data_IF_486801192598
#
_entry.id   IF_486801192598
#
_cell.length_a   1.000
_cell.length_b   1.000
_cell.length_c   1.000
_cell.angle_alpha   90.00
_cell.angle_beta   90.00
_cell.angle_gamma   90.00
#
_symmetry.space_group_name_H-M   'P 1'
#
loop_
_entity.id
_entity.type
_entity.pdbx_description
1 polymer ?
#
# COMPACT_ATOMS: atom_id res chain seq x y z
N UNK A 1 -15.66 -12.33 -25.37
CA UNK A 1 -15.21 -11.15 -24.57
C UNK A 1 -14.76 -10.08 -25.47
N UNK A 2 -15.00 -8.77 -24.25
CA UNK A 2 -14.81 -7.74 -25.87
C UNK A 2 -13.59 -6.98 -24.66
N UNK A 3 -12.43 -6.28 -25.12
CA UNK A 3 -11.67 -5.51 -24.68
C UNK A 3 -12.07 -4.38 -24.30
N UNK A 4 -11.43 -3.68 -22.89
CA UNK A 4 -11.93 -2.40 -22.44
C UNK A 4 -11.61 -1.54 -23.13
N UNK A 5 -12.41 -0.22 -23.29
CA UNK A 5 -12.68 0.83 -23.80
C UNK A 5 -11.24 1.58 -23.42
N UNK A 6 -10.55 1.63 -22.57
CA UNK A 6 -9.34 2.24 -22.37
C UNK A 6 -8.17 0.92 -22.87
N UNK A 7 -8.05 -0.22 -23.00
CA UNK A 7 -7.20 -0.72 -23.44
C UNK A 7 -6.97 -0.44 -25.04
N UNK A 8 -8.46 -0.53 -25.44
CA UNK A 8 -8.32 0.08 -27.54
C UNK A 8 -7.56 1.29 -27.58
N UNK A 9 -7.60 2.29 -26.12
CA UNK A 9 -7.38 3.51 -26.85
C UNK A 9 -5.48 3.74 -26.35
N UNK A 10 -5.43 2.32 -25.61
CA UNK A 10 -3.90 2.67 -25.30
C UNK A 10 -3.16 2.04 -26.49
N UNK A 11 -3.73 1.28 -27.25
CA UNK A 11 -3.44 0.39 -28.72
C UNK A 11 -3.56 1.15 -29.89
N UNK A 12 -4.53 2.37 -29.85
CA UNK A 12 -4.93 2.86 -31.18
C UNK A 12 -4.57 4.64 -31.28
N UNK A 13 -4.71 5.10 -29.80
CA UNK A 13 -4.27 6.75 -29.91
C UNK A 13 -3.00 7.42 -28.97
N UNK A 14 -2.43 8.06 -29.85
CA UNK A 14 -1.34 8.69 -28.78
C UNK A 14 -2.41 9.84 -27.53
N UNK A 15 -2.35 9.28 -26.67
CA UNK A 15 -2.72 9.69 -25.25
C UNK A 15 -1.95 11.05 -24.55
N UNK A 16 -2.33 11.63 -24.39
CA UNK A 16 -1.98 13.03 -23.40
C UNK A 16 -1.58 11.88 -21.87
N UNK A 17 -0.37 12.49 -21.17
CA UNK A 17 0.13 11.34 -19.97
C UNK A 17 -0.41 11.07 -18.86
N UNK A 18 -1.73 11.93 -18.44
CA UNK A 18 -2.74 11.89 -17.86
C UNK A 18 -3.68 11.12 -18.34
N UNK A 19 -4.35 10.89 -19.18
CA UNK A 19 -5.05 10.00 -19.83
C UNK A 19 -4.52 8.50 -19.85
N UNK A 20 -3.38 8.93 -20.36
CA UNK A 20 -2.47 7.30 -20.39
C UNK A 20 -2.44 6.69 -19.04
N UNK A 21 -2.61 7.58 -18.00
CA UNK A 21 -2.17 7.21 -16.29
C UNK A 21 -3.47 6.49 -15.85
N UNK A 22 -4.55 7.32 -16.48
CA UNK A 22 -5.55 6.97 -16.39
C UNK A 22 -6.65 5.88 -16.55
N UNK A 23 -5.99 5.48 -17.99
CA UNK A 23 -6.67 4.33 -18.97
C UNK A 23 -5.65 2.92 -18.10
N UNK A 24 -4.52 2.92 -17.82
CA UNK A 24 -3.71 2.06 -17.46
C UNK A 24 -4.23 1.61 -15.31
N UNK A 25 -4.41 2.60 -15.47
CA UNK A 25 -5.44 2.37 -13.74
C UNK A 25 -6.62 1.33 -13.92
N UNK A 26 -7.37 1.85 -14.71
CA UNK A 26 -9.05 1.40 -15.11
C UNK A 26 -8.34 0.07 -15.91
N UNK A 27 -7.97 0.04 -16.65
CA UNK A 27 -7.26 -1.54 -17.19
C UNK A 27 -6.53 -2.35 -15.50
N UNK A 28 -5.80 -1.71 -14.95
CA UNK A 28 -5.06 -2.34 -13.69
C UNK A 28 -6.41 -3.03 -13.13
N UNK A 29 -7.34 -2.20 -12.65
CA UNK A 29 -8.23 -2.32 -11.69
C UNK A 29 -9.92 -3.43 -12.47
N UNK A 30 -10.10 -2.94 -13.76
CA UNK A 30 -11.33 -3.77 -14.22
C UNK A 30 -10.98 -4.18 -15.71
N UNK A 31 -9.43 -4.43 -16.20
CA UNK A 31 -9.01 -5.31 -17.17
C UNK A 31 -9.44 -6.78 -16.96
N UNK A 32 -9.37 -7.95 -18.01
CA UNK A 32 -9.28 -9.00 -17.97
C UNK A 32 -8.21 -9.70 -18.58
N UNK A 33 -8.26 -10.74 -19.33
CA UNK A 33 -7.07 -11.68 -19.37
C UNK A 33 -6.86 -11.29 -21.05
N UNK A 34 -8.30 -10.81 -21.91
CA UNK A 34 -7.52 -10.12 -23.11
C UNK A 34 -7.24 -8.54 -23.11
N UNK A 35 -7.14 -8.11 -22.20
CA UNK A 35 -6.30 -6.66 -22.33
C UNK A 35 -5.09 -6.95 -21.97
N UNK A 36 -4.64 -8.05 -21.52
CA UNK A 36 -3.14 -8.24 -20.72
C UNK A 36 -2.79 -9.09 -22.29
N UNK A 37 -3.41 -10.14 -22.70
CA UNK A 37 -3.09 -10.37 -24.21
C UNK A 37 -2.47 -9.48 -25.04
N UNK A 38 -3.79 -8.48 -25.27
CA UNK A 38 -3.30 -7.17 -26.29
C UNK A 38 -2.25 -6.71 -25.99
N UNK A 39 -1.90 -6.32 -24.53
CA UNK A 39 -1.01 -5.06 -24.08
C UNK A 39 0.71 -6.12 -24.49
N UNK A 40 0.42 -7.43 -24.05
CA UNK A 40 1.59 -8.33 -23.77
C UNK A 40 2.74 -7.73 -24.99
N UNK A 41 2.36 -7.89 -26.56
CA UNK A 41 3.02 -7.64 -27.57
C UNK A 41 3.92 -6.32 -27.25
N UNK A 42 3.29 -5.06 -26.92
CA UNK A 42 3.92 -3.48 -27.21
C UNK A 42 5.03 -3.85 -25.73
N UNK A 43 5.05 -4.53 -24.75
CA UNK A 43 5.52 -4.60 -23.46
C UNK A 43 6.71 -5.23 -23.94
N UNK A 44 6.64 -6.29 -24.55
CA UNK A 44 8.33 -7.02 -25.20
C UNK A 44 8.39 -6.46 -26.29
N UNK A 45 7.48 -5.51 -27.13
CA UNK A 45 8.72 -4.89 -28.39
C UNK A 45 9.50 -3.67 -27.91
N UNK A 46 8.68 -3.14 -27.05
CA UNK A 46 9.67 -1.60 -26.49
C UNK A 46 9.29 -1.60 -25.08
N UNK A 47 9.79 -2.11 -23.82
CA UNK A 47 10.13 -2.13 -22.70
C UNK A 47 9.83 -0.60 -22.11
N UNK A 48 10.59 0.30 -22.83
CA UNK A 48 10.97 1.70 -22.20
C UNK A 48 9.51 2.40 -22.27
N UNK A 49 9.11 2.22 -23.58
CA UNK A 49 8.22 3.32 -24.13
C UNK A 49 7.09 2.51 -23.39
N UNK A 50 6.92 1.38 -22.57
CA UNK A 50 5.41 0.57 -22.59
C UNK A 50 6.01 -0.06 -20.59
N UNK A 51 6.61 0.49 -20.26
CA UNK A 51 6.82 0.42 -18.73
C UNK A 51 5.69 0.10 -18.11
N UNK A 52 4.50 0.91 -17.75
CA UNK A 52 3.23 0.96 -17.65
C UNK A 52 2.41 -0.21 -17.59
N UNK A 53 2.88 -0.63 -18.51
CA UNK A 53 1.82 -2.00 -18.81
C UNK A 53 2.50 -3.62 -18.33
N UNK A 54 3.39 -3.51 -17.50
CA UNK A 54 3.58 -4.63 -16.65
C UNK A 54 2.50 -4.66 -15.52
N UNK A 55 1.86 -3.29 -14.88
CA UNK A 55 0.67 -4.32 -13.98
C UNK A 55 -0.81 -4.62 -14.59
N UNK A 56 -1.03 -4.19 -15.76
CA UNK A 56 -2.15 -4.68 -16.22
C UNK A 56 -1.93 -6.04 -16.59
N UNK A 57 -0.20 -6.04 -17.47
CA UNK A 57 -0.40 -7.66 -17.97
C UNK A 57 -0.48 -8.50 -16.87
N UNK A 58 0.46 -8.38 -15.80
CA UNK A 58 0.71 -9.35 -14.96
C UNK A 58 -0.14 -9.52 -13.98
N UNK A 59 -1.52 -8.41 -13.26
CA UNK A 59 -2.68 -8.83 -12.71
C UNK A 59 -3.75 -9.60 -13.56
N UNK A 60 -3.95 -9.14 -15.27
CA UNK A 60 -4.58 -10.18 -15.68
C UNK A 60 -4.43 -10.81 -16.37
N UNK A 61 -3.38 -11.34 -16.73
CA UNK A 61 -2.47 -12.26 -17.58
C UNK A 61 -2.53 -13.43 -16.94
N UNK A 62 -2.02 -14.87 -17.34
CA UNK A 62 -1.73 -16.22 -16.98
C UNK A 62 -0.55 -15.95 -16.40
N UNK A 63 0.72 -17.19 -15.68
CA UNK A 63 1.38 -17.39 -15.59
C UNK A 63 2.18 -17.05 -16.63
N UNK A 64 1.47 -18.20 -17.74
CA UNK A 64 3.11 -18.24 -18.76
C UNK A 64 3.39 -17.03 -19.90
N UNK A 65 2.19 -15.92 -19.22
CA UNK A 65 2.71 -14.86 -20.16
C UNK A 65 3.73 -13.70 -19.16
N UNK A 66 4.31 -14.35 -18.03
CA UNK A 66 4.89 -13.76 -17.12
C UNK A 66 6.01 -14.64 -17.14
N UNK A 67 5.85 -16.10 -17.54
CA UNK A 67 7.19 -16.38 -17.91
C UNK A 67 7.59 -15.98 -18.88
N UNK A 68 7.21 -15.90 -20.37
CA UNK A 68 7.52 -15.05 -21.21
C UNK A 68 8.69 -14.18 -20.69
N UNK A 69 8.20 -13.16 -19.99
CA UNK A 69 8.78 -11.50 -19.20
C UNK A 69 9.77 -11.90 -18.74
N UNK A 70 10.02 -13.22 -18.09
CA UNK A 70 11.00 -13.69 -17.54
C UNK A 70 12.59 -14.08 -18.15
N UNK A 71 11.93 -15.20 -19.11
CA UNK A 71 12.28 -15.98 -20.35
C UNK A 71 13.29 -14.50 -21.18
N UNK A 72 12.62 -13.34 -21.69
CA UNK A 72 12.97 -11.69 -22.44
C UNK A 72 13.72 -11.40 -21.90
N UNK A 73 13.66 -11.05 -20.10
CA UNK A 73 14.42 -9.69 -19.87
C UNK A 73 15.24 -10.15 -18.40
N UNK A 74 15.17 -11.76 -18.57
CA UNK A 74 16.02 -12.14 -17.24
C UNK A 74 17.71 -12.61 -18.00
N UNK A 75 18.67 -12.31 -17.48
CA UNK A 75 19.58 -13.13 -17.71
C UNK A 75 20.56 -13.18 -17.01
N UNK A 76 21.33 -14.31 -16.72
CA UNK A 76 22.54 -14.28 -15.55
C UNK A 76 21.94 -13.89 -14.29
N UNK A 77 20.73 -14.21 -13.95
CA UNK A 77 19.87 -13.62 -12.91
C UNK A 77 19.67 -12.43 -12.63
N UNK A 78 19.85 -11.61 -13.34
CA UNK A 78 19.39 -9.77 -13.24
C UNK A 78 18.96 -9.68 -14.95
N UNK A 79 18.00 -8.79 -14.58
CA UNK A 79 17.29 -7.79 -15.22
C UNK A 79 18.52 -7.38 -16.27
N UNK A 80 18.09 -7.76 -17.34
CA UNK A 80 19.06 -6.67 -18.71
C UNK A 80 18.70 -5.04 -19.11
N UNK A 81 19.48 -4.89 -19.00
CA UNK A 81 19.61 -3.03 -19.32
C UNK A 81 18.14 -3.06 -20.73
N UNK A 82 18.07 -1.65 -19.76
CA UNK A 82 16.46 -1.39 -20.28
C UNK A 82 15.21 -1.93 -19.79
N UNK A 83 15.35 -2.98 -19.30
CA UNK A 83 13.79 -4.01 -18.80
C UNK A 83 13.39 -3.06 -17.25
N UNK A 84 12.24 -3.34 -17.48
CA UNK A 84 11.29 -1.82 -16.24
C UNK A 84 11.80 -2.85 -14.84
N UNK A 85 11.87 -1.64 -14.12
CA UNK A 85 11.93 -2.63 -12.27
C UNK A 85 10.86 -3.03 -12.23
N UNK A 86 9.36 -3.03 -12.08
CA UNK A 86 8.19 -3.20 -11.80
C UNK A 86 8.38 -4.74 -12.35
N UNK A 87 8.56 -5.16 -13.12
CA UNK A 87 9.27 -7.04 -13.34
C UNK A 87 9.59 -7.85 -11.94
N UNK A 88 10.42 -6.62 -11.28
CA UNK A 88 10.70 -7.60 -10.08
C UNK A 88 9.85 -7.96 -9.01
N UNK A 89 8.92 -7.38 -9.17
CA UNK A 89 7.06 -7.51 -8.43
C UNK A 89 6.25 -8.64 -9.31
N UNK A 90 6.59 -8.04 -10.89
CA UNK A 90 5.16 -8.94 -11.04
C UNK A 90 6.34 -10.67 -11.40
N UNK A 91 7.13 -11.19 -11.16
CA UNK A 91 7.53 -12.27 -10.92
C UNK A 91 7.28 -12.98 -9.48
N UNK A 92 7.20 -12.17 -8.82
CA UNK A 92 6.51 -12.34 -7.41
C UNK A 92 5.39 -12.51 -7.04
N UNK A 93 4.79 -11.70 -7.65
CA UNK A 93 3.20 -12.00 -8.01
C UNK A 93 2.65 -13.49 -8.63
N UNK A 94 3.48 -13.45 -9.72
CA UNK A 94 3.00 -14.92 -10.22
C UNK A 94 3.67 -16.20 -9.65
N UNK A 95 4.41 -15.87 -8.59
CA UNK A 95 4.91 -16.85 -7.72
C UNK A 95 5.41 -17.71 -8.77
N UNK A 96 6.73 -17.17 -8.92
CA UNK A 96 7.99 -17.31 -10.21
C UNK A 96 9.30 -17.50 -9.21
N UNK A 97 9.15 -18.99 -8.40
CA UNK A 97 9.92 -19.33 -7.33
C UNK A 97 11.98 -19.17 -7.57
N UNK A 98 12.03 -19.30 -9.14
CA UNK A 98 13.20 -19.37 -9.73
C UNK A 98 13.39 -17.94 -9.65
N UNK A 99 12.64 -17.11 -8.93
CA UNK A 99 13.02 -15.15 -9.50
C UNK A 99 13.95 -15.02 -8.03
N UNK A 100 13.56 -15.83 -7.26
CA UNK A 100 13.59 -15.68 -5.72
C UNK A 100 15.05 -15.17 -5.70
N UNK A 101 16.42 -15.66 -5.95
CA UNK A 101 17.87 -15.25 -5.74
C UNK A 101 17.88 -14.33 -6.23
N UNK A 102 17.56 -13.83 -7.72
CA UNK A 102 17.51 -12.61 -8.23
C UNK A 102 16.58 -11.22 -7.25
N UNK A 103 15.45 -11.73 -7.09
CA UNK A 103 14.77 -10.45 -6.25
C UNK A 103 16.01 -10.27 -5.17
N UNK A 104 15.82 -11.20 -4.08
CA UNK A 104 16.49 -10.82 -3.02
C UNK A 104 18.09 -10.22 -2.87
N UNK A 105 18.76 -10.35 -4.78
CA UNK A 105 19.99 -9.80 -4.89
C UNK A 105 19.35 -8.22 -4.75
N UNK A 106 18.62 -7.78 -5.61
CA UNK A 106 17.78 -6.43 -6.08
C UNK A 106 17.97 -5.51 -4.59
N UNK A 107 17.10 -7.11 -3.49
CA UNK A 107 16.21 -6.20 -2.23
C UNK A 107 17.71 -5.66 -1.22
N UNK A 108 18.71 -6.19 -1.62
CA UNK A 108 20.11 -5.49 -0.73
C UNK A 108 20.57 -4.31 -1.54
N UNK A 109 20.50 -4.10 -2.79
CA UNK A 109 20.60 -2.82 -3.46
C UNK A 109 20.51 -1.76 -3.18
N UNK A 110 21.35 -0.49 -3.19
CA UNK A 110 20.97 0.10 -2.76
C UNK A 110 20.33 1.50 -4.35
N UNK A 111 19.19 0.53 -4.49
CA UNK A 111 18.25 1.30 -5.40
C UNK A 111 16.79 2.09 -5.38
N UNK A 112 16.65 3.14 -5.13
CA UNK A 112 15.20 3.04 -4.96
C UNK A 112 13.99 2.96 -5.98
N UNK A 113 14.37 2.33 -7.34
CA UNK A 113 13.39 1.71 -7.68
C UNK A 113 12.90 0.14 -7.47
N UNK A 114 14.37 -0.34 -7.81
CA UNK A 114 14.55 -1.55 -8.21
C UNK A 114 14.20 -2.31 -6.34
N UNK A 115 14.86 -1.87 -5.13
CA UNK A 115 14.95 -2.53 -4.19
C UNK A 115 12.74 -2.68 -3.61
N UNK A 116 12.14 -1.59 -3.55
CA UNK A 116 11.04 -1.89 -3.59
C UNK A 116 10.60 -2.65 -4.16
N UNK A 117 10.56 -2.89 -5.65
CA UNK A 117 9.80 -3.60 -6.71
C UNK A 117 9.93 -5.17 -5.83
N UNK A 118 11.57 -5.49 -5.85
CA UNK A 118 12.26 -6.48 -5.31
C UNK A 118 11.09 -7.32 -4.03
N UNK A 119 11.14 -6.50 -3.24
CA UNK A 119 10.73 -6.82 -1.57
C UNK A 119 9.36 -6.93 -2.00
N UNK A 120 8.90 -6.23 -2.74
CA UNK A 120 7.03 -6.23 -3.16
C UNK A 120 7.17 -7.82 -3.99
N UNK A 121 8.39 -8.23 -4.69
CA UNK A 121 7.91 -9.57 -5.47
C UNK A 121 8.62 -10.82 -4.26
N UNK A 122 9.30 -10.23 -3.35
CA UNK A 122 9.68 -11.71 -2.46
C UNK A 122 8.46 -12.14 -1.52
N UNK A 123 8.20 -11.00 -0.94
CA UNK A 123 6.47 -11.47 -0.11
C UNK A 123 5.64 -11.94 -0.46
N UNK A 124 5.68 -12.39 -2.13
CA UNK A 124 4.57 -12.88 -2.42
C UNK A 124 5.32 -14.78 -2.64
N UNK A 125 5.96 -15.06 -2.51
CA UNK A 125 6.93 -15.79 -2.11
C UNK A 125 7.35 -16.98 -1.25
N UNK A 126 7.58 -17.94 -0.68
CA UNK A 126 7.73 -18.48 0.18
C UNK A 126 9.69 -17.75 0.83
N UNK A 127 9.62 -17.98 2.26
CA UNK A 127 11.00 -17.83 2.59
C UNK A 127 11.59 -19.12 2.38
N UNK A 128 11.37 -20.28 2.18
CA UNK A 128 12.03 -21.33 2.74
C UNK A 128 13.00 -21.58 1.94
N UNK A 129 13.98 -21.76 2.92
CA UNK A 129 15.85 -22.58 2.09
C UNK A 129 16.71 -21.27 2.16
N UNK A 130 15.88 -19.89 2.61
CA UNK A 130 17.05 -18.45 2.31
C UNK A 130 16.67 -17.70 3.57
N UNK A 131 16.25 -17.92 5.16
CA UNK A 131 16.00 -17.58 6.13
C UNK A 131 17.07 -17.12 6.83
N UNK A 132 17.89 -17.78 7.06
CA UNK A 132 19.46 -17.26 7.58
C UNK A 132 20.18 -15.91 6.55
N UNK A 133 19.89 -16.22 5.49
CA UNK A 133 20.56 -15.37 4.07
C UNK A 133 19.79 -13.86 4.81
N UNK A 134 18.52 -14.12 4.76
CA UNK A 134 17.73 -12.90 4.86
C UNK A 134 17.99 -12.34 6.13
N UNK A 135 17.89 -13.52 7.24
CA UNK A 135 18.74 -12.41 8.42
C UNK A 135 19.80 -11.99 8.78
N UNK A 136 20.86 -12.56 8.15
CA UNK A 136 22.30 -12.16 7.97
C UNK A 136 22.34 -11.14 7.84
N UNK A 137 21.22 -10.47 6.01
CA UNK A 137 21.76 -9.69 5.57
C UNK A 137 20.83 -8.46 6.02
N UNK A 138 19.88 -8.60 6.75
CA UNK A 138 18.82 -7.76 7.64
C UNK A 138 19.92 -6.93 8.92
N UNK A 139 20.59 -8.32 9.41
CA UNK A 139 20.89 -7.94 10.52
C UNK A 139 21.97 -6.14 10.87
N UNK A 140 22.08 -6.62 9.27
CA UNK A 140 23.46 -5.43 8.92
C UNK A 140 22.31 -4.01 9.10
N UNK A 141 21.31 -3.84 8.76
CA UNK A 141 20.86 -2.52 8.96
C UNK A 141 20.62 -2.36 10.17
N UNK A 142 20.52 -2.85 11.91
CA UNK A 142 20.03 -2.85 12.60
C UNK A 142 21.38 -1.88 13.31
N UNK A 143 20.88 -0.54 13.81
CA UNK A 143 21.94 0.49 14.26
C UNK A 143 22.50 1.08 13.54
N UNK A 144 22.52 1.27 11.97
CA UNK A 144 22.61 1.89 11.00
C UNK A 144 21.88 2.72 10.69
N UNK A 145 22.19 4.24 10.51
CA UNK A 145 22.07 5.21 9.91
C UNK A 145 21.85 5.58 8.49
N UNK A 146 22.39 4.25 7.63
CA UNK A 146 21.82 4.88 6.42
C UNK A 146 21.97 2.64 5.50
N UNK A 147 20.55 2.77 5.41
CA UNK A 147 20.88 1.09 4.73
C UNK A 147 19.91 1.14 3.56
N UNK A 148 19.77 0.32 2.87
CA UNK A 148 18.72 -0.26 2.06
C UNK A 148 17.16 0.04 2.33
N UNK A 149 16.70 1.03 2.09
CA UNK A 149 15.36 1.43 3.31
C UNK A 149 14.52 0.17 3.50
N UNK A 150 14.12 -0.50 2.02
CA UNK A 150 13.20 -1.71 2.17
C UNK A 150 13.63 -3.17 2.37
N UNK A 151 14.73 -3.11 2.89
CA UNK A 151 15.62 -4.30 2.87
C UNK A 151 15.04 -4.96 4.49
N UNK A 152 14.41 -3.92 5.49
CA UNK A 152 13.68 -4.46 6.87
C UNK A 152 12.72 -5.32 6.77
N UNK A 153 11.89 -4.76 5.50
CA UNK A 153 10.76 -5.39 5.58
C UNK A 153 10.96 -6.90 5.27
N UNK A 154 11.67 -7.50 5.16
CA UNK A 154 12.51 -9.04 5.07
C UNK A 154 12.31 -9.42 6.40
N UNK A 155 12.80 -9.52 7.48
CA UNK A 155 12.55 -9.40 8.94
C UNK A 155 11.07 -9.96 9.00
N UNK A 156 9.96 -9.36 8.41
CA UNK A 156 8.84 -9.76 9.05
C UNK A 156 8.15 -10.65 7.71
N UNK A 157 8.88 -10.80 6.62
CA UNK A 157 8.74 -11.89 5.88
C UNK A 157 9.14 -12.87 6.26
N UNK A 158 9.67 -13.17 6.77
CA UNK A 158 10.64 -14.56 6.94
C UNK A 158 10.40 -14.58 8.82
N UNK A 159 9.18 -14.13 9.60
CA UNK A 159 8.66 -14.28 10.41
C UNK A 159 9.63 -14.14 11.99
N UNK A 160 10.24 -13.50 11.47
CA UNK A 160 11.72 -12.93 12.68
C UNK A 160 11.35 -11.98 13.71
N UNK A 161 10.44 -11.89 14.57
CA UNK A 161 9.82 -11.34 15.19
C UNK A 161 10.92 -10.59 16.27
N UNK A 162 12.22 -11.47 16.57
CA UNK A 162 13.00 -10.85 17.41
C UNK A 162 13.85 -9.90 16.52
N UNK A 163 14.33 -9.78 15.25
CA UNK A 163 15.09 -9.09 14.90
C UNK A 163 14.00 -7.82 14.44
N UNK A 164 12.62 -8.03 14.21
CA UNK A 164 11.88 -6.59 13.94
C UNK A 164 11.88 -6.33 15.45
N UNK A 165 11.87 -6.49 16.44
CA UNK A 165 11.99 -5.81 17.85
C UNK A 165 13.20 -5.09 17.93
N UNK A 166 14.20 -5.62 17.47
CA UNK A 166 15.42 -4.91 17.50
C UNK A 166 15.65 -3.24 16.74
N UNK A 167 14.62 -3.79 15.33
CA UNK A 167 14.22 -2.10 14.98
C UNK A 167 13.48 -1.02 15.73
N UNK A 168 12.81 -1.43 16.57
CA UNK A 168 11.73 -0.99 17.65
C UNK A 168 12.50 -0.18 18.77
N UNK A 169 13.91 -1.03 19.15
CA UNK A 169 14.00 -1.06 20.04
C UNK A 169 15.15 0.38 20.09
N UNK A 170 15.11 1.35 21.45
CA UNK A 170 15.96 2.84 21.40
C UNK A 170 17.23 2.54 21.73
N UNK A 171 18.21 2.76 21.41
CA UNK A 171 19.79 2.49 21.82
C UNK A 171 20.34 3.76 22.08
N UNK A 172 18.98 4.95 21.56
CA UNK A 172 19.54 6.34 21.02
C UNK A 172 20.65 6.52 19.55
N UNK A 173 20.44 5.39 19.09
CA UNK A 173 21.22 5.31 17.28
C UNK A 173 20.49 5.70 16.60
N UNK A 174 19.30 6.09 16.90
CA UNK A 174 17.73 6.33 15.68
C UNK A 174 18.09 5.72 14.29
N UNK A 175 17.37 4.75 13.43
CA UNK A 175 17.39 4.63 12.12
C UNK A 175 16.99 5.87 11.24
N UNK A 176 17.79 6.16 10.30
CA UNK A 176 17.41 7.68 9.82
C UNK A 176 15.50 8.05 9.88
N UNK A 177 15.55 9.34 10.27
CA UNK A 177 13.80 9.01 10.43
C UNK A 177 12.94 8.67 8.70
N UNK A 178 14.03 9.55 7.16
CA UNK A 178 13.65 8.77 6.32
C UNK A 178 14.06 7.35 5.55
N UNK A 179 14.42 6.38 6.18
CA UNK A 179 14.24 4.66 5.96
C UNK A 179 13.24 4.37 6.61
N UNK A 180 11.99 4.53 7.01
CA UNK A 180 11.36 3.80 7.94
C UNK A 180 10.20 3.09 7.22
N UNK A 181 10.45 3.01 5.67
CA UNK A 181 9.47 2.06 5.42
C UNK A 181 9.59 0.87 5.42
N UNK A 182 10.62 0.28 5.44
CA UNK A 182 11.33 -1.24 5.44
C UNK A 182 10.80 -1.58 6.92
N UNK A 183 10.90 -0.84 7.73
CA UNK A 183 10.55 -1.31 8.88
C UNK A 183 9.29 -1.58 9.58
N UNK A 184 8.45 -0.26 9.04
CA UNK A 184 6.90 -0.16 8.99
C UNK A 184 6.54 -1.52 8.19
N UNK A 185 7.15 -1.91 7.26
CA UNK A 185 6.67 -3.19 6.34
C UNK A 185 6.78 -4.38 7.08
N UNK A 186 7.71 -4.34 7.93
CA UNK A 186 8.40 -5.71 8.69
C UNK A 186 7.69 -5.71 9.51
N UNK A 187 6.93 -5.20 10.46
CA UNK A 187 5.90 -4.94 11.46
C UNK A 187 4.52 -5.22 10.42
N UNK A 188 3.45 -4.64 9.88
CA UNK A 188 3.19 -5.06 8.84
C UNK A 188 3.24 -6.24 8.19
N UNK A 189 4.01 -7.27 8.03
CA UNK A 189 4.19 -8.96 7.40
C UNK A 189 3.76 -9.76 8.59
N UNK A 190 4.26 -9.20 10.03
CA UNK A 190 4.01 -10.25 11.27
C UNK A 190 2.24 -9.96 11.12
N UNK A 191 1.49 -9.86 10.11
CA UNK A 191 -0.08 -9.87 10.58
C UNK A 191 -0.40 -9.26 11.40
N UNK A 192 -1.77 -10.01 12.09
CA UNK A 192 -2.42 -9.41 13.47
C UNK A 192 -1.14 -9.63 14.51
N UNK A 193 -0.35 -10.35 15.07
CA UNK A 193 0.66 -9.49 15.88
C UNK A 193 1.55 -8.73 15.84
N UNK A 194 1.93 -8.28 14.28
CA UNK A 194 2.32 -7.18 14.54
C UNK A 194 1.37 -5.91 14.65
N UNK A 195 0.16 -6.07 14.76
CA UNK A 195 -0.85 -4.81 15.25
C UNK A 195 -0.41 -3.94 16.74
N UNK A 196 -0.55 -4.75 17.83
CA UNK A 196 0.26 -3.85 19.03
C UNK A 196 1.44 -3.30 18.84
N UNK A 197 2.37 -3.74 18.01
CA UNK A 197 4.08 -2.77 17.59
C UNK A 197 3.62 -1.89 16.86
N UNK A 198 2.48 -1.56 15.79
CA UNK A 198 2.59 -0.70 14.96
C UNK A 198 2.15 0.66 16.07
N UNK A 199 0.64 -0.05 16.56
CA UNK A 199 -0.22 0.42 17.46
C UNK A 199 1.24 1.91 18.39
N UNK A 200 1.91 0.80 19.67
CA UNK A 200 2.91 1.79 20.41
C UNK A 200 3.64 2.37 19.54
N UNK A 201 4.31 2.30 17.82
CA UNK A 201 5.14 2.94 17.48
C UNK A 201 4.42 4.50 17.27
N UNK A 202 3.06 4.43 16.73
CA UNK A 202 2.57 5.51 16.16
C UNK A 202 2.18 6.46 17.26
N UNK A 203 1.93 5.73 18.92
CA UNK A 203 1.18 6.90 19.82
C UNK A 203 2.85 7.64 20.60
N UNK A 204 4.33 6.93 20.27
CA UNK A 204 5.38 7.22 21.23
C UNK A 204 5.53 8.74 20.48
N UNK A 205 6.19 9.06 21.67
CA UNK A 205 6.64 10.33 21.29
C UNK A 205 8.23 10.79 20.80
N UNK A 206 8.80 9.52 20.53
CA UNK A 206 10.07 8.86 20.15
C UNK A 206 10.06 9.72 18.52
N UNK A 207 8.92 9.77 17.80
CA UNK A 207 9.20 9.48 16.54
C UNK A 207 8.09 10.28 16.24
N UNK A 208 7.73 11.53 16.35
CA UNK A 208 6.47 12.36 16.03
C UNK A 208 6.72 12.24 14.19
N UNK A 209 5.56 11.48 13.33
CA UNK A 209 5.86 12.06 12.48
C UNK A 209 6.20 10.54 11.38
N UNK A 210 6.77 9.61 11.75
CA UNK A 210 7.18 8.72 11.08
C UNK A 210 6.48 7.75 9.78
N UNK A 211 5.29 8.04 10.31
CA UNK A 211 4.07 7.95 9.43
C UNK A 211 3.92 8.76 7.82
N UNK A 212 4.61 9.79 7.94
CA UNK A 212 4.15 10.86 7.51
C UNK A 212 4.97 10.65 6.23
N UNK A 213 6.40 10.31 6.49
CA UNK A 213 7.49 10.59 5.66
C UNK A 213 7.81 8.99 4.80
N UNK A 214 6.37 8.01 5.54
CA UNK A 214 6.28 6.53 4.56
C UNK A 214 5.37 5.89 4.68
N UNK A 215 4.27 7.24 4.33
CA UNK A 215 2.36 7.05 4.05
C UNK A 215 2.12 5.94 4.21
N UNK A 216 2.91 5.43 2.45
CA UNK A 216 2.49 4.32 1.66
C UNK A 216 2.75 3.34 2.62
N UNK A 217 4.42 2.83 3.10
CA UNK A 217 4.24 1.52 3.77
C UNK A 217 3.43 1.15 4.85
N UNK A 218 3.47 2.50 5.61
CA UNK A 218 1.97 2.76 6.98
C UNK A 218 0.64 2.38 6.43
N UNK A 219 0.12 2.70 5.36
CA UNK A 219 -0.90 2.11 5.42
C UNK A 219 -0.91 1.25 4.89
N UNK A 220 0.33 0.39 4.00
CA UNK A 220 -0.15 -1.00 3.88
C UNK A 220 0.37 -1.91 5.06
N UNK A 221 1.54 -1.86 6.00
CA UNK A 221 1.34 -2.09 7.21
C UNK A 221 0.25 -2.40 8.03
N UNK A 222 -0.78 -0.82 8.14
CA UNK A 222 -1.83 -0.88 9.37
C UNK A 222 -3.31 -1.95 8.19
N UNK A 223 -3.02 -2.23 7.02
CA UNK A 223 -3.86 -3.08 6.27
C UNK A 223 -3.52 -4.38 6.92
N UNK A 224 -2.55 -4.88 6.57
CA UNK A 224 -2.13 -6.20 7.19
C UNK A 224 -1.69 -6.40 8.31
N UNK A 225 -1.99 -5.61 9.46
CA UNK A 225 -2.24 -6.12 10.87
C UNK A 225 -3.61 -5.70 10.98
N UNK A 226 -4.97 -5.52 10.25
CA UNK A 226 -6.01 -4.77 10.55
C UNK A 226 -6.15 -4.29 11.28
N UNK A 227 -5.15 -3.25 11.87
CA UNK A 227 -5.60 -1.67 12.16
C UNK A 227 -6.15 -0.48 11.52
N UNK A 228 -6.96 -0.52 11.57
CA UNK A 228 -7.64 0.79 10.70
C UNK A 228 -7.48 2.36 11.24
N UNK A 229 -7.96 2.85 10.08
CA UNK A 229 -8.44 4.23 10.89
C UNK A 229 -9.23 4.58 12.20
N UNK A 230 -10.44 3.75 11.85
CA UNK A 230 -11.69 4.00 12.90
C UNK A 230 -10.82 3.33 14.38
N UNK A 231 -10.10 2.17 14.47
CA UNK A 231 -8.98 2.37 15.58
C UNK A 231 -8.51 3.53 16.04
N UNK A 232 -7.29 3.91 15.22
CA UNK A 232 -6.49 5.03 15.50
C UNK A 232 -7.33 6.42 16.33
N UNK A 233 -8.69 6.81 15.23
CA UNK A 233 -9.72 7.74 16.10
C UNK A 233 -10.07 7.07 17.44
N UNK A 234 -10.82 5.90 17.78
CA UNK A 234 -11.31 5.25 18.41
C UNK A 234 -10.00 5.77 20.23
N UNK A 235 -8.81 5.30 19.24
CA UNK A 235 -7.65 5.29 20.69
C UNK A 235 -7.55 7.02 20.79
N UNK A 236 -7.30 7.99 19.87
CA UNK A 236 -7.42 9.17 20.11
C UNK A 236 -8.31 10.07 20.98
N UNK A 237 -9.43 9.38 20.90
CA UNK A 237 -10.60 9.84 21.90
C UNK A 237 -10.39 8.90 23.24
N UNK A 238 -9.96 8.19 22.98
CA UNK A 238 -9.98 7.43 24.40
C UNK A 238 -8.95 8.50 25.42
N UNK A 239 -7.86 8.32 24.51
CA UNK A 239 -6.45 9.51 25.20
C UNK A 239 -7.04 10.99 25.81
N UNK A 240 -7.82 11.71 24.56
CA UNK A 240 -8.27 13.00 24.86
C UNK A 240 -9.39 12.76 25.82
N UNK A 241 -10.11 11.77 26.41
CA UNK A 241 -11.09 11.49 27.52
C UNK A 241 -10.21 11.53 29.20
N UNK A 242 -8.97 11.21 28.55
CA UNK A 242 -7.94 10.69 29.39
C UNK A 242 -6.92 11.49 30.29
N UNK A 243 -7.00 13.03 29.87
CA UNK A 243 -6.09 13.96 30.14
C UNK A 243 -7.12 14.94 29.74
N UNK A 244 -7.19 16.02 30.53
CA UNK A 244 -7.06 17.11 30.50
C UNK A 244 -6.31 18.20 29.41
N UNK A 245 -5.10 18.05 29.52
CA UNK A 245 -3.94 18.50 29.39
C UNK A 245 -4.49 18.68 27.34
N UNK A 246 -3.76 19.51 26.62
CA UNK A 246 -3.79 19.57 25.33
C UNK A 246 -2.55 18.30 24.76
N UNK A 247 -3.52 17.82 23.70
CA UNK A 247 -2.91 16.58 23.08
C UNK A 247 -1.60 17.35 21.80
N UNK A 248 -0.52 16.62 21.70
CA UNK A 248 0.73 17.01 20.52
C UNK A 248 -0.48 17.00 19.26
N UNK A 249 -0.14 17.98 18.76
CA UNK A 249 -0.89 18.22 17.42
C UNK A 249 -0.85 17.48 16.26
N UNK A 250 -0.06 16.06 16.26
CA UNK A 250 0.47 15.41 15.18
C UNK A 250 -0.04 14.01 15.56
N UNK A 251 -0.95 14.25 16.87
CA UNK A 251 -1.95 13.24 17.18
C UNK A 251 -3.21 12.88 16.03
N UNK A 252 -3.52 13.90 16.20
CA UNK A 252 -5.02 14.51 14.96
C UNK A 252 -4.19 14.38 13.67
N UNK A 253 -2.88 15.03 12.71
CA UNK A 253 -2.51 14.44 11.74
C UNK A 253 -2.22 13.13 10.90
N UNK A 254 -1.89 12.25 12.76
CA UNK A 254 -1.93 10.77 12.15
C UNK A 254 -2.65 10.32 11.58
N UNK A 255 -4.64 10.50 12.30
CA UNK A 255 -5.73 9.94 11.62
C UNK A 255 -6.10 10.53 10.54
N UNK A 256 -5.79 12.26 10.64
CA UNK A 256 -5.65 12.46 9.20
C UNK A 256 -5.51 11.83 7.83
N UNK A 257 -3.72 11.86 8.36
CA UNK A 257 -2.80 11.48 6.86
C UNK A 257 -3.05 10.34 6.32
N UNK A 258 -3.65 9.11 7.24
CA UNK A 258 -4.18 7.71 7.14
C UNK A 258 -5.33 7.81 6.77
N UNK A 259 -6.52 8.50 6.97
CA UNK A 259 -7.90 8.95 6.19
C UNK A 259 -7.39 9.14 4.85
N UNK A 260 -6.91 10.64 4.47
CA UNK A 260 -6.34 10.56 3.32
C UNK A 260 -5.58 9.95 2.47
N UNK A 261 -4.90 8.56 2.88
CA UNK A 261 -4.02 7.92 2.29
C UNK A 261 -5.29 6.72 1.94
N UNK A 262 -6.15 6.47 2.94
CA UNK A 262 -7.11 5.36 3.05
C UNK A 262 -8.21 5.89 1.51
N UNK A 263 -8.39 7.22 1.43
CA UNK A 263 -9.11 7.96 0.62
C UNK A 263 -8.74 7.83 -0.74
N UNK A 264 -7.40 7.98 -1.10
CA UNK A 264 -6.62 8.17 -2.36
C UNK A 264 -6.24 6.52 -2.86
N UNK A 265 -6.13 5.32 -1.83
CA UNK A 265 -5.93 4.20 -2.09
C UNK A 265 -6.99 2.99 -2.08
N UNK A 266 -8.42 3.89 -1.62
CA UNK A 266 -9.94 3.31 -1.97
C UNK A 266 -9.81 2.35 -2.88
N UNK A 267 -9.71 2.49 -4.03
CA UNK A 267 -9.89 1.94 -4.76
C UNK A 267 -8.92 1.71 -6.14
N UNK A 268 -7.57 1.89 -5.29
CA UNK A 268 -6.43 1.37 -6.22
C UNK A 268 -5.90 0.11 -5.70
N UNK A 269 -5.15 -0.53 -7.36
CA UNK A 269 -4.74 -1.72 -7.26
C UNK A 269 -3.61 -2.03 -5.83
N UNK A 270 -3.66 -3.08 -5.24
CA UNK A 270 -2.72 -3.03 -4.23
C UNK A 270 -1.26 -4.04 -4.88
N UNK A 271 -0.35 -3.40 -4.58
CA UNK A 271 0.84 -4.13 -5.01
C UNK A 271 0.68 -5.89 -4.26
N UNK A 272 -0.05 -6.06 -3.12
CA UNK A 272 -0.18 -7.25 -1.89
C UNK A 272 -1.43 -7.81 -2.45
N UNK A 273 -1.22 -9.05 -2.94
CA UNK A 273 -2.44 -9.79 -3.08
C UNK A 273 -3.42 -10.43 -1.55
N UNK A 274 -2.62 -10.54 -0.36
CA UNK A 274 -2.84 -10.65 0.66
C UNK A 274 -3.17 -9.93 1.23
N UNK A 275 -3.31 -8.56 1.29
CA UNK A 275 -3.95 -7.64 1.89
C UNK A 275 -5.36 -7.85 2.02
N UNK A 276 -5.90 -7.53 3.30
CA UNK A 276 -7.29 -7.59 3.32
C UNK A 276 -7.56 -6.34 2.42
N UNK A 277 -9.36 -5.84 2.59
CA UNK A 277 -9.86 -5.09 1.75
C UNK A 277 -9.32 -3.88 2.58
N UNK A 278 -9.67 -2.18 2.25
CA UNK A 278 -9.70 -1.35 3.06
C UNK A 278 -10.82 -1.11 3.60
N UNK A 279 -10.50 -0.65 5.00
CA UNK A 279 -12.24 0.05 5.92
C UNK A 279 -13.18 0.77 4.85
N UNK A 280 -14.30 0.37 5.14
CA UNK A 280 -15.22 0.85 4.47
C UNK A 280 -15.35 2.43 4.44
N UNK A 281 -16.15 2.99 3.24
CA UNK A 281 -16.29 4.81 3.43
C UNK A 281 -17.01 5.39 4.09
N UNK A 282 -18.33 4.41 4.75
CA UNK A 282 -18.58 4.38 5.57
C UNK A 282 -18.30 4.45 6.86
N UNK A 283 -17.16 3.22 7.02
CA UNK A 283 -16.71 3.25 8.85
C UNK A 283 -15.91 4.69 8.84
N UNK A 284 -15.28 4.76 7.59
CA UNK A 284 -14.14 6.14 7.87
C UNK A 284 -14.53 7.35 8.25
N UNK A 285 -15.46 7.19 7.26
CA UNK A 285 -17.02 8.77 8.06
C UNK A 285 -17.33 8.75 9.27
N UNK A 286 -17.79 7.14 9.72
CA UNK A 286 -18.10 7.62 11.24
C UNK A 286 -16.77 8.00 12.41
N UNK A 287 -15.77 7.03 11.70
CA UNK A 287 -14.80 7.34 12.86
C UNK A 287 -14.07 8.70 12.68
N UNK A 288 -14.31 9.43 11.57
CA UNK A 288 -14.34 10.91 11.65
C UNK A 288 -14.80 11.96 11.82
N UNK A 289 -16.28 11.52 11.84
CA UNK A 289 -16.90 12.62 11.80
C UNK A 289 -17.87 12.23 13.16
N UNK A 290 -17.90 10.55 13.47
CA UNK A 290 -18.99 10.37 14.66
C UNK A 290 -20.50 9.18 13.76
N UNK A 291 -21.66 8.96 14.84
CA UNK A 291 -22.31 7.75 13.69
C UNK A 291 -23.28 9.07 13.32
N UNK A 292 -23.55 10.28 13.82
CA UNK A 292 -24.67 10.73 13.37
C UNK A 292 -25.05 12.20 12.91
N UNK A 293 -23.55 12.58 12.62
CA UNK A 293 -22.95 13.86 11.81
C UNK A 293 -23.08 14.80 13.68
N UNK A 294 -22.86 14.28 14.67
CA UNK A 294 -23.09 15.12 15.74
C UNK A 294 -21.85 15.78 15.90
N UNK A 295 -22.14 17.87 15.62
CA UNK A 295 -21.08 18.36 15.41
C UNK A 295 -20.02 18.25 16.67
N UNK A 296 -20.38 18.01 17.93
CA UNK A 296 -19.34 17.58 18.82
C UNK A 296 -18.34 16.20 18.99
N UNK A 297 -18.97 15.17 18.23
CA UNK A 297 -18.61 13.71 18.22
C UNK A 297 -17.42 13.94 17.17
N UNK A 298 -17.29 14.70 16.51
CA UNK A 298 -16.32 14.46 15.36
C UNK A 298 -15.02 15.35 15.49
N UNK A 299 -13.88 14.58 15.05
CA UNK A 299 -12.21 14.65 15.43
C UNK A 299 -12.28 16.04 15.04
N UNK A 300 -12.88 16.81 14.07
CA UNK A 300 -12.74 17.84 13.45
C UNK A 300 -12.98 18.78 14.89
N UNK A 301 -14.41 18.87 15.28
CA UNK A 301 -14.54 19.69 16.61
C UNK A 301 -13.52 19.25 17.64
N UNK A 302 -13.25 18.01 18.15
CA UNK A 302 -11.93 17.72 19.08
C UNK A 302 -10.64 18.47 18.41
N UNK A 303 -10.58 18.40 17.47
CA UNK A 303 -9.23 18.84 17.33
C UNK A 303 -9.35 20.92 17.57
N UNK A 304 -10.46 21.40 17.39
CA UNK A 304 -10.46 22.68 17.68
C UNK A 304 -10.91 23.04 18.97
N UNK A 305 -11.46 22.27 19.65
CA UNK A 305 -11.40 22.84 21.44
C UNK A 305 -10.56 21.94 22.04
N UNK A 306 -9.22 21.70 21.49
CA UNK A 306 -8.04 20.57 22.65
C UNK A 306 -7.09 21.03 22.36
N UNK A 307 -6.56 21.93 20.51
CA UNK A 307 -5.17 22.25 20.47
C UNK A 307 -5.69 23.61 20.40
N UNK A 308 -4.93 24.58 20.68
CA UNK A 308 -4.46 25.73 20.72
C UNK A 308 -4.22 26.80 19.88
N UNK A 309 -3.25 27.22 19.27
CA UNK A 309 -2.81 27.56 18.11
C UNK A 309 -3.73 26.92 16.65
N UNK A 310 -3.15 25.66 16.97
CA UNK A 310 -3.50 24.87 15.73
C UNK A 310 -4.56 24.40 15.26
N UNK A 311 -5.80 24.17 16.29
CA UNK A 311 -6.71 23.76 16.10
C UNK A 311 -7.53 24.02 14.98
N UNK A 312 -7.88 25.29 14.62
CA UNK A 312 -8.64 25.73 13.10
C UNK A 312 -8.04 25.55 12.15
N UNK A 313 -6.73 25.49 12.01
CA UNK A 313 -6.13 24.84 10.85
C UNK A 313 -6.80 23.01 10.39
N UNK A 314 -6.84 22.31 11.80
CA UNK A 314 -6.66 20.88 11.66
C UNK A 314 -8.16 20.40 11.66
N UNK A 315 -9.18 21.56 12.19
CA UNK A 315 -10.11 21.17 11.88
C UNK A 315 -10.69 21.44 10.72
N UNK A 316 -10.14 22.11 9.71
CA UNK A 316 -10.37 22.77 8.64
C UNK A 316 -10.04 21.04 7.60
N UNK A 317 -8.96 21.40 8.14
CA UNK A 317 -7.78 19.64 7.31
C UNK A 317 -8.76 18.30 6.97
N UNK A 318 -9.62 18.26 8.80
CA UNK A 318 -10.24 17.24 8.66
C UNK A 318 -11.56 17.36 7.60
N UNK A 319 -12.02 18.40 8.65
CA UNK A 319 -13.35 18.43 7.48
C UNK A 319 -13.52 18.44 6.41
N UNK A 320 -11.92 18.78 5.29
CA UNK A 320 -12.03 18.79 4.05
C UNK A 320 -12.55 17.01 3.38
N UNK A 321 -11.90 16.27 4.34
CA UNK A 321 -11.93 14.61 4.25
C UNK A 321 -13.21 14.49 3.75
N UNK A 322 -14.59 15.59 4.58
CA UNK A 322 -16.19 14.81 4.43
C UNK A 322 -16.29 14.47 2.57
N UNK A 323 -16.24 15.28 2.17
CA UNK A 323 -16.79 15.40 1.06
C UNK A 323 -16.05 14.31 0.10
N UNK A 324 -14.66 14.17 -0.05
CA UNK A 324 -14.22 12.48 -0.38
C UNK A 324 -14.50 11.08 0.10
N UNK A 325 -14.74 11.29 0.69
CA UNK A 325 -15.55 9.93 1.93
C UNK A 325 -16.87 10.24 1.51
N UNK A 326 -17.76 10.91 1.35
CA UNK A 326 -18.99 11.05 0.94
C UNK A 326 -19.53 10.58 -0.41
N UNK A 327 -18.58 11.34 -1.60
CA UNK A 327 -18.52 11.00 -2.89
C UNK A 327 -18.00 9.42 -2.69
N UNK A 328 -17.02 8.76 -1.96
CA UNK A 328 -16.86 7.01 -2.70
C UNK A 328 -18.11 6.16 -1.44
N UNK A 329 -19.05 6.97 -0.64
CA UNK A 329 -20.10 6.05 -0.32
C UNK A 329 -21.14 6.33 -1.40
N UNK A 330 -21.13 7.36 -1.76
CA UNK A 330 -22.04 7.22 -3.23
C UNK A 330 -21.86 6.38 -3.99
N UNK A 331 -20.77 6.37 -4.61
CA UNK A 331 -19.72 5.17 -5.63
C UNK A 331 -20.23 3.85 -5.01
N UNK A 332 -19.92 3.66 -3.86
CA UNK A 332 -20.55 2.15 -3.50
C UNK A 332 -21.96 1.87 -3.48
N UNK A 333 -22.67 2.72 -3.11
CA UNK A 333 -24.14 2.77 -3.22
C UNK A 333 -25.01 2.53 -4.68
N UNK A 334 -23.74 3.15 -5.39
CA UNK A 334 -24.51 3.10 -7.04
C UNK A 334 -24.46 1.91 -7.51
N UNK A 335 -23.05 1.37 -7.12
CA UNK A 335 -22.57 0.00 -7.98
C UNK A 335 -23.56 -1.15 -7.20
N UNK A 336 -23.86 -0.98 -6.12
CA UNK A 336 -24.61 -2.08 -5.12
C UNK A 336 -26.29 -1.71 -5.86
N UNK A 337 -26.69 -1.10 -6.10
CA UNK A 337 -27.84 -1.03 -6.99
C UNK A 337 -28.09 -1.53 -8.37
N UNK A 338 -26.54 -1.07 -8.71
CA UNK A 338 -26.72 -1.12 -10.30
C UNK A 338 -26.67 -3.04 -10.51
N UNK A 339 -25.26 -3.94 -9.46
CA UNK A 339 -25.55 -5.19 -9.16
C UNK A 339 -26.96 -5.46 -8.97
N UNK A 340 -27.70 -5.00 -7.96
CA UNK A 340 -28.91 -5.20 -7.66
C UNK A 340 -29.99 -6.03 -9.27
N UNK A 341 -30.05 -4.42 -9.85
CA UNK A 341 -30.74 -4.42 -11.00
C UNK A 341 -29.68 -5.63 -11.96
N UNK A 342 -29.38 -5.97 -12.04
CA UNK A 342 -28.30 -6.46 -13.21
C UNK A 342 -28.72 -8.39 -12.28
N UNK A 343 -28.68 -8.09 -11.62
CA UNK A 343 -28.61 -9.98 -10.85
C UNK A 343 -29.99 -10.12 -10.98
N UNK A 344 -31.09 -9.07 -11.15
CA UNK A 344 -32.74 -9.05 -11.50
C UNK A 344 -33.34 -9.75 -13.06
N UNK A 345 -32.18 -9.99 -14.17
CA UNK A 345 -32.62 -10.33 -15.16
C UNK A 345 -32.58 -11.68 -15.71
N UNK A 346 -32.35 -12.92 -14.78
CA UNK A 346 -32.50 -14.11 -14.55
C UNK A 346 -33.50 -15.37 -13.80
N UNK A 347 -34.60 -14.59 -13.83
CA UNK A 347 -35.42 -15.82 -13.13
C UNK A 347 -36.68 -14.92 -13.85
N UNK A 348 -37.30 -15.37 -14.95
CA UNK A 348 -39.14 -15.98 -15.26
C UNK A 348 -39.20 -15.25 -16.63
N UNK A 349 -38.94 -16.57 -17.50
CA UNK A 349 -39.73 -16.79 -18.61
C UNK A 349 -40.24 -18.79 -18.32
N UNK A 350 -41.38 -19.05 -18.49
CA UNK A 350 -41.61 -20.49 -18.13
C UNK A 350 -40.85 -21.34 -19.53
#
# INVERSE_FOLDING_TARGET
MLLLHATRRLLTETLHPIERGAAIELVSLRGGPEDAEALLPLLLDDPVAHADFVDPVVRHGDRAMVERLFDRFVANDRLIDGAPDALLWAFGWAGLEQARPMLFHYAREQNWDAAPAAVDGLVHLSPSGIEDEVRSAVETCVGQNLFPEYLPALAGWIGDHELVDRFLVDDHTSPSTNCMSGVLLAVGLLGAEGRDRLQALFWRDLYPMIWGDATVATGVAMRATGLGVGALAAELRARLAASAKAPPHWWFALVKVMAEHQIATHDAPSAWRFLPPPETPLDLHRALFGPNDGWDEGLDHHAFHRLDQDGGWLQHEIHSLRRPIEDLIGRQALVAELDAYSGSTTTAVP
#
